data_IF_723497200960
#
_entry.id   IF_723497200960
#
_cell.length_a   1.000
_cell.length_b   1.000
_cell.length_c   1.000
_cell.angle_alpha   90.00
_cell.angle_beta   90.00
_cell.angle_gamma   90.00
#
_symmetry.space_group_name_H-M   'P 1'
#
loop_
_entity.id
_entity.type
_entity.pdbx_description
1 polymer ?
#
# COMPACT_ATOMS: atom_id res chain seq x y z
N UNK A 1 -10.36 -27.40 12.40
CA UNK A 1 -9.70 -27.53 10.65
C UNK A 1 -9.60 -25.91 10.64
N UNK A 2 -8.37 -25.46 10.22
CA UNK A 2 -8.02 -24.25 9.69
C UNK A 2 -9.27 -23.62 8.79
N UNK A 3 -9.84 -22.88 8.21
CA UNK A 3 -10.10 -22.07 7.60
C UNK A 3 -9.14 -20.74 6.20
N UNK A 4 -8.56 -21.23 5.54
CA UNK A 4 -7.65 -19.98 4.93
C UNK A 4 -8.68 -19.03 3.99
N UNK A 5 -8.92 -18.02 4.93
CA UNK A 5 -9.71 -17.02 4.71
C UNK A 5 -8.68 -15.77 4.26
N UNK A 6 -8.31 -15.40 3.01
CA UNK A 6 -7.08 -14.28 2.49
C UNK A 6 -8.12 -13.11 1.34
N UNK A 7 -9.33 -13.18 1.34
CA UNK A 7 -10.32 -12.00 1.04
C UNK A 7 -10.11 -10.69 1.82
N UNK A 8 -9.97 -10.81 3.17
CA UNK A 8 -9.60 -9.57 3.53
C UNK A 8 -8.78 -9.15 3.94
N UNK A 9 -7.42 -9.77 3.55
CA UNK A 9 -5.90 -9.58 3.13
C UNK A 9 -5.93 -8.85 1.93
N UNK A 10 -6.37 -9.28 0.86
CA UNK A 10 -6.51 -9.08 -0.40
C UNK A 10 -7.22 -7.54 -0.13
N UNK A 11 -8.13 -6.79 0.17
CA UNK A 11 -8.72 -6.46 0.22
C UNK A 11 -8.45 -5.03 0.61
N UNK A 12 -6.96 -5.16 1.95
CA UNK A 12 -6.41 -4.16 2.62
C UNK A 12 -5.24 -3.93 1.33
N UNK A 13 -4.30 -4.68 1.05
CA UNK A 13 -3.44 -4.54 -0.30
C UNK A 13 -4.16 -3.16 -1.49
N UNK A 14 -5.53 -3.46 -1.62
CA UNK A 14 -6.06 -2.86 -2.73
C UNK A 14 -5.92 -1.73 -2.84
N UNK A 15 -6.90 -1.96 -0.89
CA UNK A 15 -7.05 -0.28 -0.62
C UNK A 15 -5.61 0.73 -0.31
N UNK A 16 -4.52 -0.46 0.16
CA UNK A 16 -3.26 0.66 0.14
C UNK A 16 -2.74 1.45 -1.46
N UNK A 17 -2.88 -0.09 -2.15
CA UNK A 17 -2.70 0.59 -3.66
C UNK A 17 -3.43 1.73 -4.16
N UNK A 18 -4.52 1.86 -4.02
CA UNK A 18 -5.50 2.67 -4.37
C UNK A 18 -5.25 3.84 -4.03
N UNK A 19 -5.04 3.95 -2.27
CA UNK A 19 -4.28 5.25 -2.26
C UNK A 19 -3.10 5.86 -2.63
N UNK A 20 -2.01 5.01 -2.58
CA UNK A 20 -0.81 5.20 -3.52
C UNK A 20 -0.67 6.00 -4.67
N UNK A 21 -1.75 5.22 -5.55
CA UNK A 21 -2.02 5.95 -7.15
C UNK A 21 -2.71 6.95 -7.01
N UNK A 22 -3.74 7.21 -6.23
CA UNK A 22 -4.41 8.99 -6.44
C UNK A 22 -3.43 9.63 -5.36
N UNK A 23 -2.70 9.43 -4.36
CA UNK A 23 -1.79 10.22 -4.00
C UNK A 23 -0.78 10.91 -5.31
N UNK A 24 0.08 9.71 -5.98
CA UNK A 24 0.69 9.53 -6.88
C UNK A 24 0.33 10.52 -8.06
N UNK A 25 -0.34 10.18 -8.84
CA UNK A 25 -0.96 10.60 -10.34
C UNK A 25 -2.55 11.06 -10.26
N UNK A 26 -3.05 11.43 -9.03
CA UNK A 26 -3.95 11.96 -9.11
C UNK A 26 -4.10 13.52 -9.92
N UNK A 27 -3.28 14.02 -10.85
CA UNK A 27 -3.24 15.14 -11.64
C UNK A 27 -2.88 14.59 -13.05
N UNK A 28 -2.79 13.79 -13.14
CA UNK A 28 -2.65 12.88 -14.69
C UNK A 28 -3.05 12.31 -14.95
N UNK A 29 -4.13 13.13 -15.73
CA UNK A 29 -5.04 12.62 -17.24
C UNK A 29 -4.74 11.18 -17.90
N UNK A 30 -3.49 10.94 -18.46
CA UNK A 30 -3.36 9.61 -19.19
C UNK A 30 -3.89 8.71 -18.25
N UNK A 31 -3.72 8.19 -16.58
CA UNK A 31 -3.67 6.98 -15.66
C UNK A 31 -5.54 6.83 -15.72
N UNK A 32 -6.60 7.75 -15.81
CA UNK A 32 -7.74 7.08 -15.87
C UNK A 32 -7.71 5.92 -16.01
N UNK A 33 -8.13 5.66 -17.32
CA UNK A 33 -8.10 4.13 -18.09
C UNK A 33 -7.41 3.19 -17.47
N UNK A 34 -6.26 3.31 -16.94
CA UNK A 34 -5.41 2.18 -16.09
C UNK A 34 -6.02 1.77 -14.81
N UNK A 35 -6.66 2.79 -14.53
CA UNK A 35 -7.08 3.07 -13.00
C UNK A 35 -8.45 2.08 -13.21
N UNK A 36 -9.29 2.24 -14.25
CA UNK A 36 -10.64 1.97 -14.57
C UNK A 36 -10.43 0.15 -15.07
N UNK A 37 -9.22 0.37 -15.89
CA UNK A 37 -8.83 -0.93 -15.77
C UNK A 37 -8.37 -2.41 -14.70
N UNK A 38 -7.35 -0.98 -13.63
CA UNK A 38 -7.19 -2.07 -12.41
C UNK A 38 -8.56 -1.94 -11.59
N UNK A 39 -9.30 -1.19 -11.37
CA UNK A 39 -10.48 -1.58 -10.42
C UNK A 39 -11.48 -2.68 -11.55
N UNK A 40 -11.56 -2.86 -12.64
CA UNK A 40 -11.85 -3.88 -12.91
C UNK A 40 -11.54 -5.38 -12.73
N UNK A 41 -10.20 -5.31 -13.19
CA UNK A 41 -9.38 -7.01 -12.90
C UNK A 41 -9.16 -6.80 -11.28
N UNK A 42 -9.23 -5.87 -10.09
CA UNK A 42 -9.22 -5.84 -8.87
C UNK A 42 -10.88 -6.66 -8.24
N UNK A 43 -11.64 -6.40 -9.21
CA UNK A 43 -13.22 -6.72 -8.83
C UNK A 43 -13.18 -8.46 -9.43
N UNK A 44 -12.38 -8.63 -10.59
CA UNK A 44 -12.40 -9.90 -10.86
C UNK A 44 -11.79 -10.89 -10.15
N UNK A 45 -10.78 -10.41 -9.79
CA UNK A 45 -10.00 -11.66 -8.62
C UNK A 45 -10.56 -11.47 -7.26
N UNK A 46 -11.27 -10.47 -6.70
CA UNK A 46 -12.27 -10.82 -5.40
C UNK A 46 -13.47 -11.67 -5.76
N UNK A 47 -13.88 -11.82 -7.08
CA UNK A 47 -14.66 -12.58 -7.22
C UNK A 47 -14.11 -14.17 -7.24
N UNK A 48 -12.96 -14.51 -8.25
CA UNK A 48 -12.17 -15.76 -8.13
C UNK A 48 -12.02 -15.73 -6.69
N UNK A 49 -11.68 -14.53 -6.18
CA UNK A 49 -11.12 -15.60 -4.40
C UNK A 49 -12.47 -16.07 -3.50
N UNK A 50 -13.51 -15.47 -3.87
CA UNK A 50 -14.45 -15.93 -2.94
C UNK A 50 -14.90 -17.24 -3.70
N UNK A 51 -15.11 -17.37 -4.67
CA UNK A 51 -15.27 -18.95 -5.36
C UNK A 51 -14.25 -20.07 -4.88
N UNK A 52 -13.00 -19.65 -4.61
CA UNK A 52 -11.91 -20.41 -4.79
C UNK A 52 -11.65 -20.68 -3.08
N UNK A 53 -12.23 -19.97 -2.05
CA UNK A 53 -12.08 -20.00 -0.85
C UNK A 53 -13.13 -20.98 -0.20
N UNK A 54 -14.29 -21.13 -1.30
CA UNK A 54 -15.72 -21.95 -1.25
C UNK A 54 -15.11 -23.31 -1.55
N UNK A 55 -14.41 -23.26 -2.45
CA UNK A 55 -13.87 -24.59 -3.48
C UNK A 55 -12.74 -25.11 -2.43
N UNK A 56 -11.91 -24.50 -1.69
CA UNK A 56 -10.88 -24.87 -0.75
C UNK A 56 -11.05 -25.78 0.48
N UNK A 57 -12.56 -25.61 0.67
CA UNK A 57 -12.62 -27.14 1.61
C UNK A 57 -12.68 -28.20 1.12
N UNK A 58 -13.09 -28.66 -0.19
CA UNK A 58 -12.93 -29.86 -0.95
C UNK A 58 -12.07 -29.80 -1.82
N UNK A 59 -11.23 -29.14 -2.08
CA UNK A 59 -10.35 -29.17 -2.97
C UNK A 59 -8.83 -28.97 -2.50
N UNK A 60 -8.08 -29.71 -2.37
CA UNK A 60 -6.42 -29.64 -1.89
C UNK A 60 -5.69 -28.68 -2.77
N UNK A 61 -5.71 -28.82 -4.19
CA UNK A 61 -5.25 -28.04 -5.27
C UNK A 61 -5.57 -25.99 -5.08
N UNK A 62 -6.72 -26.38 -4.88
CA UNK A 62 -7.02 -24.59 -4.42
C UNK A 62 -6.69 -24.42 -3.15
N UNK A 63 -6.46 -25.61 -1.73
CA UNK A 63 -5.79 -25.03 -0.98
C UNK A 63 -4.48 -23.86 -0.83
N UNK A 64 -3.42 -24.72 -1.77
CA UNK A 64 -2.28 -24.84 -1.79
C UNK A 64 -2.12 -23.56 -2.65
N UNK A 65 -3.10 -23.89 -4.06
CA UNK A 65 -3.10 -22.21 -4.67
C UNK A 65 -3.08 -21.07 -3.50
N UNK A 66 -4.46 -21.12 -2.52
CA UNK A 66 -4.56 -19.85 -1.99
C UNK A 66 -3.71 -19.84 -1.08
N UNK A 67 -2.67 -20.70 -0.04
CA UNK A 67 -1.64 -20.38 0.09
C UNK A 67 -0.49 -19.76 -0.03
N UNK A 68 0.05 -20.17 -1.35
CA UNK A 68 0.88 -19.46 -2.19
C UNK A 68 0.73 -17.98 -2.44
N UNK A 69 -0.66 -17.93 -2.83
CA UNK A 69 -1.43 -16.16 -3.35
C UNK A 69 -1.42 -15.40 -2.03
N UNK A 70 -1.33 -16.07 -0.60
CA UNK A 70 -1.80 -15.55 0.70
C UNK A 70 0.09 -14.88 0.88
N UNK A 71 1.04 -15.80 0.47
CA UNK A 71 2.83 -15.23 0.49
C UNK A 71 3.09 -13.86 -0.73
N UNK A 72 2.46 -13.97 -1.72
CA UNK A 72 2.36 -13.03 -2.86
C UNK A 72 1.71 -11.78 -1.99
N UNK A 73 0.60 -11.50 -1.62
CA UNK A 73 -0.32 -10.87 -0.74
C UNK A 73 0.83 -10.49 0.16
N UNK A 74 0.96 -10.61 0.88
CA UNK A 74 2.19 -10.25 2.35
C UNK A 74 3.12 -9.57 1.56
N UNK A 75 3.61 -10.02 0.45
CA UNK A 75 5.10 -9.45 -0.41
C UNK A 75 4.67 -8.06 -0.84
N UNK A 76 3.51 -7.83 -1.24
CA UNK A 76 3.03 -6.96 -2.00
C UNK A 76 2.19 -5.87 -0.96
N UNK A 77 1.90 -6.18 0.26
CA UNK A 77 1.34 -5.31 1.55
C UNK A 77 2.43 -4.60 1.93
N UNK A 78 3.54 -5.77 2.33
CA UNK A 78 5.26 -5.00 3.06
C UNK A 78 5.56 -3.53 1.62
N UNK A 79 5.45 -4.20 0.70
CA UNK A 79 6.17 -3.31 -0.76
C UNK A 79 5.65 -1.73 -0.47
N UNK A 80 3.80 -1.82 -0.37
CA UNK A 80 3.43 -0.83 -0.64
C UNK A 80 3.10 0.19 0.73
N UNK A 81 3.32 -0.31 1.71
CA UNK A 81 4.09 0.13 3.00
C UNK A 81 5.14 0.83 2.95
N UNK A 82 6.67 0.13 2.49
CA UNK A 82 7.98 0.62 2.03
C UNK A 82 7.70 1.75 1.34
N UNK A 83 6.26 1.81 0.31
CA UNK A 83 6.53 3.09 -0.63
C UNK A 83 5.74 4.18 0.13
N UNK A 84 4.62 4.15 1.24
CA UNK A 84 4.38 4.80 1.93
C UNK A 84 5.33 5.56 2.63
N UNK A 85 5.88 4.67 3.18
CA UNK A 85 7.26 5.69 4.23
C UNK A 85 7.97 6.48 3.52
N UNK A 86 8.39 5.95 2.12
CA UNK A 86 9.38 6.76 1.90
C UNK A 86 8.96 8.17 0.64
N UNK A 87 7.08 8.06 0.98
CA UNK A 87 6.05 8.86 0.45
C UNK A 87 6.36 9.67 1.74
N UNK A 88 6.18 9.86 3.20
CA UNK A 88 5.78 10.86 3.90
C UNK A 88 7.70 10.92 4.44
N UNK A 89 8.60 10.09 3.98
CA UNK A 89 9.83 10.97 4.32
C UNK A 89 10.55 11.99 3.21
N UNK A 90 9.99 11.99 1.93
CA UNK A 90 10.03 13.10 0.94
C UNK A 90 9.11 14.17 1.21
N UNK A 91 7.78 13.57 1.86
CA UNK A 91 7.46 15.22 2.03
C UNK A 91 7.92 16.03 3.44
N UNK A 92 8.38 15.71 4.37
CA UNK A 92 9.50 15.84 5.39
C UNK A 92 10.41 16.17 5.38
N UNK A 93 11.20 16.05 4.22
CA UNK A 93 12.40 16.30 3.62
C UNK A 93 12.26 17.55 3.16
N UNK A 94 11.03 17.70 2.15
CA UNK A 94 10.73 18.31 1.31
C UNK A 94 10.50 20.25 1.80
N UNK A 95 9.23 19.89 3.53
CA UNK A 95 9.47 20.58 4.38
C UNK A 95 9.86 21.89 5.03
N UNK A 96 11.27 21.16 4.96
CA UNK A 96 12.51 21.52 5.23
C UNK A 96 12.16 22.60 7.41
N UNK A 97 11.81 21.48 7.57
CA UNK A 97 11.22 21.11 9.44
C UNK A 97 12.43 21.16 9.97
N UNK A 98 13.62 20.92 9.64
CA UNK A 98 15.08 20.67 10.20
C UNK A 98 15.94 21.82 10.15
N UNK A 99 15.76 22.98 10.21
CA UNK A 99 16.60 24.38 10.04
C UNK A 99 16.17 25.93 11.27
N UNK A 100 15.07 25.60 11.69
CA UNK A 100 14.19 26.41 12.33
C UNK A 100 14.68 26.26 13.77
N UNK A 101 15.19 25.00 14.30
CA UNK A 101 14.96 25.22 15.83
C UNK A 101 16.70 25.33 15.94
N UNK A 102 17.54 24.81 15.31
CA UNK A 102 18.78 25.28 15.46
C UNK A 102 19.41 27.01 14.97
N UNK A 103 18.38 27.79 14.47
CA UNK A 103 18.72 29.83 14.23
C UNK A 103 18.10 29.86 15.63
N UNK A 104 17.41 29.21 16.27
CA UNK A 104 16.61 30.18 17.60
C UNK A 104 17.89 29.78 18.46
N UNK A 105 19.01 28.49 18.82
CA UNK A 105 19.84 28.06 19.67
C UNK A 105 21.17 29.49 18.94
N UNK A 106 21.41 29.58 18.32
CA UNK A 106 22.60 30.73 17.51
C UNK A 106 22.21 32.11 17.84
N UNK A 107 21.34 32.21 17.41
CA UNK A 107 20.56 33.83 17.57
C UNK A 107 20.08 34.28 19.14
N UNK A 108 20.73 33.90 20.18
CA UNK A 108 20.46 33.88 21.92
C UNK A 108 22.22 34.08 21.96
N UNK A 109 23.63 33.49 21.33
CA UNK A 109 24.76 34.18 21.53
C UNK A 109 24.69 35.53 21.29
N UNK A 110 24.71 36.24 22.36
CA UNK A 110 25.13 37.76 22.47
C UNK A 110 26.49 38.07 21.75
N UNK A 111 26.91 38.99 21.60
CA UNK A 111 28.60 39.35 20.58
C UNK A 111 29.05 39.92 22.64
N UNK A 112 29.68 39.69 23.29
CA UNK A 112 31.09 39.54 23.97
C UNK A 112 31.80 40.70 23.53
N UNK A 113 31.77 42.31 23.97
CA UNK A 113 32.32 43.29 23.97
C UNK A 113 32.97 43.41 25.17
#
# INVERSE_FOLDING_TARGET
MATIVISPLVKVVIEKLSSVLLDKFSMLWGVKKDLETLENTISTIRDVLDDAEQCCLKNKQVFNWLRELKEVVYDADDLLDALNLESEKRKIESSGQTSRVIGNFMSTANPIK
#
